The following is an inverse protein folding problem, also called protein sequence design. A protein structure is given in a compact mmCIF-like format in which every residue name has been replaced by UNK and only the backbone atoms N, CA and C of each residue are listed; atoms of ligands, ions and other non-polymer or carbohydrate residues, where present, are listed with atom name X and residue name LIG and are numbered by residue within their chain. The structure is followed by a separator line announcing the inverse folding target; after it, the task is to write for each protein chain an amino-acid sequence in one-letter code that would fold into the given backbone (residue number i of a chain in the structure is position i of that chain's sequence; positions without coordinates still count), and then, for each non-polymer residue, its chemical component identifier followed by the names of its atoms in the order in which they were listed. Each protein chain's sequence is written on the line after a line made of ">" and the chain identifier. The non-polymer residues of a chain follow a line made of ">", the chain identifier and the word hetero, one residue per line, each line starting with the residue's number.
data_IF_038641214363
#
_entry.id   IF_038641214363
#
_cell.length_a   1.000
_cell.length_b   1.000
_cell.length_c   1.000
_cell.angle_alpha   90.00
_cell.angle_beta   90.00
_cell.angle_gamma   90.00
#
_symmetry.space_group_name_H-M   'P 1'
#
loop_
_entity.id
_entity.type
_entity.pdbx_description
1 polymer ?
#
# COMPACT_ATOMS: atom_id res chain seq x y z
N UNK A 1 -5.60 17.25 -2.44
CA UNK A 1 -6.35 16.67 -2.54
C UNK A 1 -7.50 16.35 -3.77
N UNK A 2 -8.00 17.49 -4.29
CA UNK A 2 -8.65 17.39 -5.86
C UNK A 2 -8.12 17.06 -7.00
N UNK A 3 -6.23 16.48 -7.29
CA UNK A 3 -6.06 16.28 -8.09
C UNK A 3 -5.72 14.42 -8.65
N UNK A 4 -6.09 13.84 -7.18
CA UNK A 4 -6.12 12.43 -7.24
C UNK A 4 -7.36 11.75 -7.74
N UNK A 5 -8.61 12.63 -7.82
CA UNK A 5 -9.76 12.16 -8.36
C UNK A 5 -9.35 12.39 -9.46
N UNK A 6 -8.35 12.92 -10.70
CA UNK A 6 -8.03 12.59 -12.45
C UNK A 6 -7.88 11.19 -12.57
N UNK A 7 -7.86 9.80 -11.45
CA UNK A 7 -7.47 8.75 -11.78
C UNK A 7 -8.49 7.85 -11.10
N UNK A 8 -9.52 8.79 -11.08
CA UNK A 8 -10.61 8.19 -10.50
C UNK A 8 -11.41 7.21 -11.88
N UNK A 9 -11.76 5.84 -11.86
CA UNK A 9 -12.28 5.40 -13.11
C UNK A 9 -13.28 6.12 -13.58
N UNK A 10 -14.35 6.77 -12.62
CA UNK A 10 -15.37 7.59 -13.27
C UNK A 10 -15.03 8.80 -14.22
N UNK A 11 -14.44 9.18 -13.50
CA UNK A 11 -13.64 10.56 -14.56
C UNK A 11 -13.00 10.44 -15.68
N UNK A 12 -12.06 8.82 -15.48
CA UNK A 12 -11.25 8.11 -16.98
C UNK A 12 -12.14 8.35 -17.41
N UNK A 13 -13.46 7.52 -17.52
CA UNK A 13 -14.77 7.10 -18.50
C UNK A 13 -15.42 8.36 -18.92
N UNK A 14 -15.57 9.28 -17.47
CA UNK A 14 -16.32 10.56 -18.49
C UNK A 14 -15.39 11.56 -19.46
N UNK A 15 -13.88 11.01 -19.23
CA UNK A 15 -13.01 11.90 -20.56
C UNK A 15 -13.14 13.23 -20.14
N UNK A 16 -13.41 13.55 -19.12
CA UNK A 16 -13.38 15.11 -19.21
C UNK A 16 -11.78 16.05 -18.54
N UNK A 17 -10.82 15.26 -18.48
CA UNK A 17 -9.81 15.85 -18.26
C UNK A 17 -8.92 15.55 -19.50
N UNK A 18 -8.36 16.57 -20.48
CA UNK A 18 -7.52 15.92 -21.41
C UNK A 18 -5.45 15.58 -20.95
N UNK A 19 -5.03 15.87 -19.54
CA UNK A 19 -4.18 16.07 -19.24
C UNK A 19 -3.54 15.38 -17.84
N UNK A 20 -2.84 14.34 -17.80
CA UNK A 20 -2.07 14.10 -16.12
C UNK A 20 -1.50 14.65 -15.78
N UNK A 21 -0.45 15.37 -16.75
CA UNK A 21 0.13 16.13 -16.12
C UNK A 21 0.71 16.69 -14.73
N UNK A 22 -0.69 17.58 -14.54
CA UNK A 22 -0.79 18.29 -13.19
C UNK A 22 -0.92 17.60 -11.82
N UNK A 23 -1.28 15.94 -12.41
CA UNK A 23 -0.86 14.77 -11.18
C UNK A 23 0.79 14.32 -11.07
N UNK A 24 1.47 14.11 -12.36
CA UNK A 24 2.87 13.90 -12.54
C UNK A 24 3.37 14.98 -11.56
N UNK A 25 3.44 16.00 -11.85
CA UNK A 25 4.10 16.83 -11.25
C UNK A 25 3.98 17.12 -9.02
N UNK A 26 2.69 16.50 -9.05
CA UNK A 26 2.52 16.60 -7.59
C UNK A 26 3.04 15.19 -7.12
N UNK A 27 3.48 14.12 -7.70
CA UNK A 27 4.22 12.78 -7.35
C UNK A 27 5.38 12.66 -7.96
N UNK A 28 6.66 13.44 -7.80
CA UNK A 28 7.88 13.43 -8.89
C UNK A 28 8.50 12.40 -8.52
N UNK A 29 8.02 11.56 -6.83
CA UNK A 29 8.75 10.11 -6.74
C UNK A 29 8.29 8.84 -7.23
N UNK A 30 7.27 9.44 -7.39
CA UNK A 30 6.31 7.56 -8.23
C UNK A 30 7.22 8.06 -9.77
N UNK A 31 7.80 8.81 -10.19
CA UNK A 31 7.84 8.87 -11.75
C UNK A 31 9.81 9.49 -11.13
N UNK A 32 10.21 8.90 -10.63
CA UNK A 32 11.44 8.96 -10.33
C UNK A 32 12.47 10.38 -11.15
N UNK A 33 11.68 11.55 -11.86
CA UNK A 33 11.94 12.61 -12.71
C UNK A 33 12.65 12.23 -13.62
N UNK A 34 12.14 11.14 -14.15
CA UNK A 34 12.41 10.70 -15.27
C UNK A 34 11.64 11.09 -16.34
N UNK A 35 11.95 11.88 -17.56
CA UNK A 35 11.59 12.34 -18.72
C UNK A 35 10.69 11.33 -19.39
N UNK A 36 11.44 10.21 -19.70
CA UNK A 36 10.62 9.50 -20.80
C UNK A 36 10.03 8.62 -20.26
N UNK A 37 9.48 8.37 -18.54
CA UNK A 37 8.91 7.86 -18.11
C UNK A 37 7.61 8.73 -18.31
N UNK A 38 7.87 9.77 -17.97
CA UNK A 38 6.80 11.59 -17.75
C UNK A 38 6.21 11.09 -19.28
N UNK A 39 6.52 11.14 -20.44
CA UNK A 39 6.47 11.63 -21.54
C UNK A 39 5.64 9.79 -22.13
N UNK A 40 5.85 8.62 -21.69
CA UNK A 40 5.65 7.45 -22.06
C UNK A 40 3.90 7.07 -20.86
N UNK A 41 3.51 7.66 -19.82
CA UNK A 41 2.46 8.10 -19.29
C UNK A 41 1.74 8.58 -19.59
N UNK A 42 2.09 10.06 -20.22
CA UNK A 42 1.11 11.24 -21.01
C UNK A 42 0.95 10.52 -22.17
N UNK A 43 1.54 9.48 -22.96
CA UNK A 43 1.26 8.91 -24.38
C UNK A 43 -0.02 8.00 -23.98
N UNK A 44 0.67 7.17 -23.21
CA UNK A 44 -0.88 5.97 -23.08
C UNK A 44 -1.87 6.55 -22.18
N UNK A 45 -1.82 7.98 -21.45
CA UNK A 45 -3.05 8.84 -20.95
C UNK A 45 -4.22 8.36 -22.13
N UNK A 46 -3.37 9.49 -23.38
CA UNK A 46 -4.16 10.18 -24.62
C UNK A 46 -4.57 9.08 -25.00
N UNK A 47 -3.66 8.13 -25.62
CA UNK A 47 -4.09 6.54 -26.14
C UNK A 47 -5.80 6.44 -25.58
N UNK A 48 -5.78 6.26 -24.01
CA UNK A 48 -6.86 5.70 -23.41
C UNK A 48 -8.01 6.45 -24.22
N UNK A 49 -8.02 7.54 -23.80
CA UNK A 49 -9.11 8.49 -24.84
C UNK A 49 -9.81 8.31 -26.03
N UNK A 50 -8.48 7.26 -26.71
CA UNK A 50 -9.20 6.99 -28.01
C UNK A 50 -9.41 5.32 -27.67
N UNK A 51 -9.66 4.84 -26.83
CA UNK A 51 -9.63 3.15 -26.61
C UNK A 51 -10.84 2.77 -25.85
N UNK A 52 -11.60 1.91 -26.33
CA UNK A 52 -12.76 1.33 -25.98
C UNK A 52 -12.18 0.18 -24.84
N UNK A 53 -12.32 0.80 -23.23
CA UNK A 53 -12.20 -0.11 -22.37
C UNK A 53 -13.08 -1.17 -22.77
N UNK A 54 -12.89 -2.64 -22.63
CA UNK A 54 -13.50 -3.70 -22.11
C UNK A 54 -14.56 -3.60 -20.97
N UNK A 55 -16.03 -4.05 -21.30
CA UNK A 55 -16.88 -3.91 -20.53
C UNK A 55 -16.52 -5.02 -19.13
N UNK A 56 -15.38 -6.10 -18.69
CA UNK A 56 -14.80 -6.53 -18.02
C UNK A 56 -13.69 -5.09 -16.96
N UNK A 57 -13.50 -4.04 -17.40
CA UNK A 57 -12.93 -3.46 -16.88
C UNK A 57 -13.95 -2.53 -16.25
N UNK A 58 -14.88 -1.92 -16.93
CA UNK A 58 -15.91 -0.95 -16.96
C UNK A 58 -17.08 -1.24 -15.86
N UNK A 59 -16.86 -2.75 -15.14
CA UNK A 59 -17.37 -2.87 -13.96
C UNK A 59 -17.12 -2.96 -12.68
N UNK A 60 -15.84 -2.49 -12.77
CA UNK A 60 -15.11 -2.16 -11.22
C UNK A 60 -15.04 -0.44 -11.09
N UNK A 61 -15.70 0.37 -11.86
CA UNK A 61 -16.02 1.87 -11.40
C UNK A 61 -15.73 2.27 -9.75
N UNK A 62 -16.29 1.02 -8.89
CA UNK A 62 -16.00 1.59 -7.55
C UNK A 62 -14.99 1.01 -7.02
N UNK A 63 -14.33 -0.02 -7.78
CA UNK A 63 -12.87 -0.24 -7.50
C UNK A 63 -11.82 0.28 -8.00
N UNK A 64 -11.27 1.14 -8.06
CA UNK A 64 -10.13 2.21 -8.63
C UNK A 64 -8.59 1.31 -8.98
N UNK A 65 -8.71 0.19 -8.15
CA UNK A 65 -7.59 -0.28 -7.62
C UNK A 65 -7.42 -1.78 -8.51
N UNK A 66 -8.69 -2.13 -8.45
CA UNK A 66 -9.10 -3.20 -9.32
C UNK A 66 -8.84 -3.18 -11.14
N UNK A 67 -10.00 -1.90 -11.05
CA UNK A 67 -9.69 -0.70 -12.04
C UNK A 67 -8.40 -0.82 -13.09
N UNK A 68 -7.43 -0.39 -12.43
CA UNK A 68 -6.07 0.39 -12.50
C UNK A 68 -5.14 -1.19 -12.67
N UNK A 69 -5.47 -2.29 -12.03
CA UNK A 69 -4.91 -3.42 -12.51
C UNK A 69 -5.37 -3.89 -13.65
N UNK A 70 -6.77 -4.30 -13.97
CA UNK A 70 -6.68 -4.71 -14.94
C UNK A 70 -6.60 -4.25 -16.13
N UNK A 71 -6.69 -2.92 -16.41
CA UNK A 71 -6.27 -1.89 -17.39
C UNK A 71 -4.60 -2.36 -17.48
N UNK A 72 -3.68 -2.59 -16.65
CA UNK A 72 -1.61 -3.21 -16.74
C UNK A 72 -2.19 -4.17 -17.06
N UNK A 73 -2.84 -5.23 -17.32
CA UNK A 73 -3.14 -6.60 -17.57
C UNK A 73 -3.30 -6.74 -19.08
N UNK A 74 -3.95 -5.72 -19.55
CA UNK A 74 -4.25 -5.38 -20.99
C UNK A 74 -3.86 -5.87 -21.94
N UNK A 75 -3.35 -7.01 -22.73
CA UNK A 75 -3.08 -6.94 -23.54
C UNK A 75 -3.23 -7.06 -25.26
N UNK A 76 -2.94 -5.89 -26.05
CA UNK A 76 -3.20 -5.80 -27.43
C UNK A 76 -2.53 -7.25 -28.47
N UNK A 77 -2.88 -7.10 -29.60
CA UNK A 77 -2.41 -8.11 -30.20
C UNK A 77 -1.01 -8.66 -30.62
N UNK A 78 -0.03 -7.99 -30.07
CA UNK A 78 1.12 -8.53 -30.21
C UNK A 78 2.34 -8.44 -28.41
N UNK A 79 1.03 -8.53 -28.08
CA UNK A 79 1.42 -9.16 -26.66
C UNK A 79 2.16 -7.76 -25.60
N UNK A 80 1.78 -6.79 -26.29
CA UNK A 80 2.46 -5.21 -25.89
C UNK A 80 1.15 -4.95 -24.88
N UNK A 81 1.82 -4.65 -23.96
CA UNK A 81 0.60 -3.85 -22.93
C UNK A 81 0.59 -2.11 -22.59
N UNK A 82 -0.35 -1.64 -23.24
CA UNK A 82 -0.23 -0.42 -23.72
C UNK A 82 -0.78 0.39 -23.15
N UNK A 83 -0.74 0.16 -21.54
CA UNK A 83 -1.46 1.38 -20.52
C UNK A 83 -0.70 0.42 -19.32
N UNK A 84 0.88 -0.25 -19.19
CA UNK A 84 1.21 -0.77 -18.14
C UNK A 84 2.13 0.07 -17.34
N UNK A 85 2.31 1.68 -17.77
CA UNK A 85 2.78 2.76 -17.30
C UNK A 85 2.33 3.25 -16.33
N UNK A 86 1.09 3.62 -16.98
CA UNK A 86 0.02 4.84 -16.48
C UNK A 86 -0.81 4.17 -15.47
N UNK A 87 -1.01 2.30 -16.07
CA UNK A 87 -1.64 1.96 -14.68
C UNK A 87 -1.02 1.83 -13.63
N UNK A 88 -0.08 1.07 -13.33
CA UNK A 88 1.51 1.45 -12.37
C UNK A 88 1.09 2.49 -11.54
N UNK A 89 1.45 3.26 -12.39
CA UNK A 89 1.48 5.13 -11.63
C UNK A 89 0.64 5.37 -11.02
N UNK A 90 -1.25 4.77 -11.42
CA UNK A 90 -2.08 4.73 -10.98
C UNK A 90 -1.91 4.41 -9.60
N UNK A 91 -2.22 2.54 -9.22
CA UNK A 91 -1.91 2.27 -8.31
C UNK A 91 -0.70 2.33 -7.55
N UNK A 92 0.35 3.00 -7.73
CA UNK A 92 1.57 3.94 -6.70
C UNK A 92 0.68 5.10 -6.19
N UNK A 93 -0.12 6.01 -7.03
CA UNK A 93 -0.67 6.78 -6.35
C UNK A 93 -1.58 6.54 -5.16
N UNK A 94 -2.62 5.58 -6.14
CA UNK A 94 -3.78 4.88 -4.78
C UNK A 94 -3.26 4.08 -3.58
N UNK A 95 -1.88 3.62 -3.13
CA UNK A 95 -0.99 3.44 -2.78
C UNK A 95 -0.75 4.13 -1.46
N UNK A 96 -1.09 4.95 -1.70
CA UNK A 96 -0.46 6.56 -1.15
C UNK A 96 -1.42 6.41 -0.10
N UNK A 97 -0.35 6.66 1.32
CA UNK A 97 -1.58 7.35 2.46
C UNK A 97 -2.64 8.56 2.18
N UNK A 98 -4.02 8.41 2.39
CA UNK A 98 -4.66 9.52 2.65
C UNK A 98 -4.32 10.71 2.54
N UNK A 99 -4.05 10.65 4.31
CA UNK A 99 -3.96 11.21 5.24
C UNK A 99 -2.58 11.18 6.47
N UNK A 100 -2.66 11.88 7.27
CA UNK A 100 -1.43 11.72 8.10
C UNK A 100 -2.86 11.03 9.64
N UNK A 101 -4.00 10.96 9.45
CA UNK A 101 -5.23 10.53 10.37
C UNK A 101 -4.83 8.78 10.03
N UNK A 102 -4.10 7.98 9.27
CA UNK A 102 -3.28 6.99 9.19
C UNK A 102 -2.31 6.66 10.49
N UNK A 103 -1.38 7.48 10.05
CA UNK A 103 -0.21 7.76 11.09
C UNK A 103 -0.70 8.13 12.70
N UNK A 104 -1.57 9.00 12.99
CA UNK A 104 -2.26 9.57 14.06
C UNK A 104 -3.52 7.37 14.65
N UNK A 105 -3.54 7.24 13.84
CA UNK A 105 -4.24 5.79 14.07
C UNK A 105 -3.30 4.92 14.85
N UNK A 106 -2.22 5.35 13.94
CA UNK A 106 -0.65 3.81 14.57
C UNK A 106 -0.50 4.60 15.49
N UNK A 107 -0.01 5.83 15.88
CA UNK A 107 0.34 5.90 17.02
C UNK A 107 -0.47 6.34 18.33
N UNK A 108 -1.93 6.09 18.24
CA UNK A 108 -2.98 5.64 19.11
C UNK A 108 -2.94 4.51 19.51
N UNK A 109 -2.25 3.13 18.65
CA UNK A 109 -2.10 1.86 18.78
C UNK A 109 -0.83 1.92 19.44
N UNK A 110 0.34 2.20 18.92
CA UNK A 110 1.60 2.22 19.97
C UNK A 110 1.45 2.90 21.75
N UNK A 111 0.17 3.97 21.57
CA UNK A 111 0.01 4.70 22.87
C UNK A 111 -0.53 3.53 23.64
N UNK A 112 -1.87 2.49 23.20
CA UNK A 112 -2.29 1.91 23.92
C UNK A 112 -1.05 0.77 24.24
N UNK A 113 -0.09 0.33 23.47
CA UNK A 113 1.15 -0.96 23.64
C UNK A 113 1.91 -0.28 24.77
N UNK A 114 1.94 0.92 24.98
CA UNK A 114 2.92 1.78 25.95
C UNK A 114 1.81 1.95 27.15
N UNK A 115 1.45 1.45 27.82
CA UNK A 115 0.87 1.97 29.26
C UNK A 115 1.79 2.53 29.75
N UNK A 116 1.40 2.98 30.79
CA UNK A 116 2.07 3.68 32.26
C UNK A 116 2.91 2.87 32.95
N UNK A 117 2.52 1.27 33.49
CA UNK A 117 2.97 0.49 33.71
C UNK A 117 3.89 -0.12 33.09
N UNK A 118 3.76 -0.15 31.48
CA UNK A 118 4.56 -1.02 30.74
C UNK A 118 4.91 0.07 29.47
N UNK A 119 5.98 1.10 29.59
CA UNK A 119 6.57 2.05 29.44
C UNK A 119 7.80 1.71 28.91
N UNK A 120 8.72 1.10 29.43
CA UNK A 120 9.90 0.28 28.92
C UNK A 120 9.81 -0.78 27.99
N UNK A 121 9.65 -0.32 26.92
CA UNK A 121 9.63 -1.28 25.96
C UNK A 121 10.67 -1.12 24.65
N UNK A 122 11.36 -1.62 24.39
CA UNK A 122 12.49 -1.17 23.36
C UNK A 122 11.49 -1.11 21.96
N UNK A 123 11.86 -1.02 20.86
CA UNK A 123 11.29 -0.41 19.66
C UNK A 123 10.67 -2.02 18.68
N UNK A 124 11.65 -3.04 19.10
CA UNK A 124 11.72 -4.18 18.55
C UNK A 124 10.49 -4.64 19.24
N UNK A 125 10.29 -4.77 20.22
CA UNK A 125 8.84 -5.03 21.20
C UNK A 125 7.37 -4.89 21.01
N UNK A 126 7.99 -3.25 20.63
CA UNK A 126 6.55 -2.71 19.96
C UNK A 126 6.21 -3.28 19.01
N UNK A 127 7.16 -2.80 17.76
CA UNK A 127 7.08 -3.29 16.44
C UNK A 127 6.07 -4.38 16.57
N UNK A 128 6.64 -5.41 17.30
CA UNK A 128 6.71 -7.23 17.18
C UNK A 128 5.21 -6.98 17.51
N UNK A 129 4.64 -6.31 18.54
CA UNK A 129 3.33 -5.94 18.90
C UNK A 129 2.65 -5.66 18.03
N UNK A 130 2.92 -4.46 17.31
CA UNK A 130 1.91 -3.66 16.15
C UNK A 130 1.34 -4.60 14.91
N UNK A 131 2.68 -5.33 15.12
CA UNK A 131 2.58 -6.26 12.98
C UNK A 131 1.75 -7.55 13.61
N UNK A 132 1.72 -8.02 15.02
CA UNK A 132 1.27 -9.26 15.41
C UNK A 132 -0.74 -8.53 15.44
N UNK A 133 -0.79 -7.44 16.25
CA UNK A 133 -1.92 -7.03 16.35
C UNK A 133 -2.53 -6.95 14.72
N UNK A 134 -2.05 -6.20 13.78
CA UNK A 134 -2.54 -5.72 12.27
C UNK A 134 -2.58 -7.25 11.60
N UNK A 135 -1.52 -8.34 11.97
CA UNK A 135 -1.68 -9.16 10.91
C UNK A 135 -2.74 -10.26 11.16
N UNK A 136 -3.14 -10.37 12.54
CA UNK A 136 -4.33 -10.86 13.28
C UNK A 136 -5.85 -10.24 12.44
N UNK A 137 -5.79 -8.58 12.23
CA UNK A 137 -6.48 -8.05 12.20
C UNK A 137 -7.05 -8.16 10.18
N UNK A 138 -6.06 -7.72 9.77
CA UNK A 138 -6.02 -8.42 8.54
C UNK A 138 -6.20 -9.94 7.88
N UNK A 139 -6.66 -10.60 8.62
CA UNK A 139 -7.38 -11.71 8.43
C UNK A 139 -8.41 -11.93 8.70
N UNK A 140 -9.18 -10.39 9.16
CA UNK A 140 -10.44 -10.75 9.69
C UNK A 140 -10.49 -10.99 10.93
N UNK A 141 -9.80 -11.78 11.84
CA UNK A 141 -10.07 -12.23 13.26
C UNK A 141 -9.58 -11.73 14.16
N UNK A 142 -10.20 -11.79 15.29
CA UNK A 142 -10.13 -11.36 16.50
C UNK A 142 -8.95 -12.16 17.38
N UNK A 143 -8.45 -11.98 18.61
CA UNK A 143 -7.41 -12.40 19.31
C UNK A 143 -8.20 -13.80 19.85
N UNK A 144 -9.74 -14.01 19.95
CA UNK A 144 -10.33 -15.24 20.35
C UNK A 144 -10.54 -16.43 18.91
N UNK A 145 -10.73 -15.65 17.72
CA UNK A 145 -10.59 -16.69 17.17
C UNK A 145 -9.18 -16.91 16.20
N UNK A 146 -8.26 -16.42 17.17
CA UNK A 146 -6.47 -16.41 16.27
C UNK A 146 -6.43 -18.41 16.48
N UNK A 147 -6.41 -18.83 15.71
CA UNK A 147 -5.63 -20.48 15.52
C UNK A 147 -4.01 -20.53 14.66
N UNK A 148 -3.13 -20.40 15.62
CA UNK A 148 -1.77 -20.16 15.27
C UNK A 148 -1.69 -21.53 14.25
N UNK A 149 -0.77 -21.22 13.12
CA UNK A 149 -0.37 -22.38 12.55
C UNK A 149 0.83 -22.96 13.22
N UNK A 150 0.85 -24.15 12.78
CA UNK A 150 1.93 -25.46 12.69
C UNK A 150 3.47 -24.70 12.97
N UNK A 151 3.73 -23.94 11.98
CA UNK A 151 5.38 -23.42 12.13
C UNK A 151 5.26 -22.22 13.26
N UNK A 152 4.06 -21.70 13.23
CA UNK A 152 3.90 -20.20 14.77
C UNK A 152 4.24 -21.51 15.86
N UNK A 153 3.46 -22.49 16.06
CA UNK A 153 3.79 -23.37 17.66
C UNK A 153 5.22 -24.09 17.23
N UNK A 154 5.52 -24.33 16.14
CA UNK A 154 7.04 -24.87 16.33
C UNK A 154 8.22 -23.82 15.94
N UNK A 155 7.95 -22.85 16.18
CA UNK A 155 8.63 -21.84 16.01
C UNK A 155 9.14 -21.18 17.95
N UNK A 156 8.20 -21.54 18.59
CA UNK A 156 8.19 -21.67 19.96
C UNK A 156 9.20 -22.29 20.92
N UNK A 157 10.29 -22.11 20.58
CA UNK A 157 11.92 -23.44 20.46
C UNK A 157 12.60 -22.23 21.72
N UNK A 158 12.89 -22.81 22.68
CA UNK A 158 14.14 -22.30 23.47
C UNK A 158 15.73 -21.25 23.18
N UNK A 159 15.85 -22.01 21.38
CA UNK A 159 16.66 -21.48 21.14
C UNK A 159 16.30 -19.92 19.72
N UNK A 160 14.84 -20.23 19.72
CA UNK A 160 14.45 -18.84 19.02
C UNK A 160 14.03 -18.18 20.15
N UNK A 161 13.44 -18.15 21.08
CA UNK A 161 13.19 -17.27 22.47
C UNK A 161 13.78 -16.54 23.03
N UNK A 162 15.38 -17.37 23.27
CA UNK A 162 16.45 -16.78 24.45
C UNK A 162 17.71 -16.44 22.92
N UNK A 163 17.90 -15.43 23.36
CA UNK A 163 19.17 -15.33 22.38
C UNK A 163 20.27 -15.94 23.47
N UNK A 164 21.52 -17.37 23.37
CA UNK A 164 22.31 -17.38 23.74
C UNK A 164 23.49 -16.72 24.07
N UNK A 165 23.46 -15.81 23.22
CA UNK A 165 24.32 -14.17 23.55
C UNK A 165 24.15 -13.33 24.71
N UNK A 166 23.99 -13.75 26.16
CA UNK A 166 24.08 -12.95 27.07
C UNK A 166 24.86 -11.79 27.28
N UNK A 167 24.59 -10.54 26.93
CA UNK A 167 25.70 -9.39 27.37
C UNK A 167 24.65 -7.96 27.09
N UNK A 168 23.84 -8.50 27.81
CA UNK A 168 22.28 -7.32 28.23
C UNK A 168 22.96 -7.04 28.99
N UNK A 169 23.80 -6.03 29.86
CA UNK A 169 24.21 -5.57 31.26
C UNK A 169 23.01 -4.75 31.46
N UNK A 170 22.05 -5.27 32.30
CA UNK A 170 21.06 -4.10 33.09
C UNK A 170 21.42 -3.29 33.75
N UNK A 171 21.47 -2.38 33.21
CA UNK A 171 21.37 -1.13 33.41
C UNK A 171 20.22 -0.51 34.65
N UNK A 172 20.72 -1.23 35.61
CA UNK A 172 19.23 -0.25 36.93
C UNK A 172 20.19 0.92 37.47
N UNK A 173 20.08 2.06 36.65
CA UNK A 173 19.78 3.29 37.57
C UNK A 173 18.66 3.56 38.12
N UNK A 174 18.62 3.91 39.12
CA UNK A 174 17.65 4.06 40.30
C UNK A 174 16.95 5.73 40.18
#
# INVERSE_FOLDING_TARGET
>A
MSKLKLIDPKVVVSRENASIFPLLIVLPRLTQSNDKLLQQIDDEWRLLFNFEIPNEILNHLEEPDVFWFKLSNLQMGNQEYPFVNLANFAIEALSLPHSNADCERIFSKVNLIKVKTRNCLNTDTIQACLLASQGIKIKNNTCIDFVPSKKMIDSMTTSNLYDNNSNDEFCFEG
#
